data_IF_303557316974
#
_entry.id   IF_303557316974
#
_cell.length_a   1.000
_cell.length_b   1.000
_cell.length_c   1.000
_cell.angle_alpha   90.00
_cell.angle_beta   90.00
_cell.angle_gamma   90.00
#
_symmetry.space_group_name_H-M   'P 1'
#
loop_
_entity.id
_entity.type
_entity.pdbx_description
1 polymer ?
#
# COMPACT_ATOMS: atom_id res chain seq x y z
N UNK A 1 -4.84 47.24 -32.47
CA UNK A 1 -5.61 46.77 -31.76
C UNK A 1 -4.64 45.05 -31.58
N UNK A 2 -4.16 44.83 -30.92
CA UNK A 2 -2.94 43.34 -30.98
C UNK A 2 -3.69 43.07 -29.62
N UNK A 3 -4.56 41.42 -29.70
CA UNK A 3 -4.77 40.81 -28.94
C UNK A 3 -3.54 39.71 -28.54
N UNK A 4 -3.45 40.06 -27.44
CA UNK A 4 -2.10 38.72 -26.81
C UNK A 4 -2.87 37.44 -26.66
N UNK A 5 -3.18 36.40 -26.99
CA UNK A 5 -3.46 34.99 -26.84
C UNK A 5 -2.42 34.44 -25.66
N UNK A 6 -2.65 34.59 -24.78
CA UNK A 6 -1.56 34.26 -23.31
C UNK A 6 -2.19 32.78 -23.40
N UNK A 7 -1.66 31.66 -24.21
CA UNK A 7 -1.54 30.64 -24.07
C UNK A 7 -0.81 30.22 -22.44
N UNK A 8 -2.01 30.00 -21.06
CA UNK A 8 -1.62 29.69 -20.13
C UNK A 8 -1.72 27.92 -20.20
N UNK A 9 0.10 27.35 -20.44
CA UNK A 9 0.69 26.39 -20.38
C UNK A 9 0.61 26.03 -18.82
N UNK A 10 -0.14 25.55 -17.96
CA UNK A 10 -0.65 24.76 -17.06
C UNK A 10 0.55 23.47 -16.80
N UNK A 11 1.58 23.98 -16.14
CA UNK A 11 2.89 22.68 -16.44
C UNK A 11 2.91 21.92 -14.33
N UNK A 12 1.82 20.96 -14.58
CA UNK A 12 1.80 20.36 -13.33
C UNK A 12 3.30 19.44 -13.01
N UNK A 13 3.43 20.65 -11.43
CA UNK A 13 4.38 19.67 -11.08
C UNK A 13 4.11 17.57 -10.95
N UNK A 14 4.18 16.91 -11.64
CA UNK A 14 3.96 15.94 -11.14
C UNK A 14 4.95 15.09 -9.90
N UNK A 15 6.20 15.76 -10.02
CA UNK A 15 6.84 14.93 -9.01
C UNK A 15 6.71 14.99 -7.38
N UNK A 16 5.50 15.78 -7.12
CA UNK A 16 4.49 15.71 -5.94
C UNK A 16 3.34 14.81 -5.63
N UNK A 17 3.42 14.25 -7.18
CA UNK A 17 2.16 13.02 -6.33
C UNK A 17 2.91 11.97 -6.05
N UNK A 18 1.87 11.03 -5.37
CA UNK A 18 2.29 9.23 -5.09
C UNK A 18 1.95 8.55 -6.43
N UNK A 19 2.73 8.00 -6.21
CA UNK A 19 3.18 6.78 -7.43
C UNK A 19 2.66 5.62 -6.75
N UNK A 20 1.18 5.26 -6.71
CA UNK A 20 0.46 4.35 -6.71
C UNK A 20 0.56 3.08 -7.36
N UNK A 21 0.92 1.60 -6.98
CA UNK A 21 1.18 0.06 -7.86
C UNK A 21 0.82 -0.63 -6.85
N UNK A 22 -0.04 -2.33 -7.36
CA UNK A 22 -0.76 -3.51 -7.31
C UNK A 22 0.42 -4.13 -7.27
N UNK A 23 0.60 -4.57 -5.97
CA UNK A 23 1.83 -5.69 -5.55
C UNK A 23 1.22 -6.68 -5.66
N UNK A 24 1.46 -8.11 -5.76
CA UNK A 24 1.02 -9.14 -5.52
C UNK A 24 2.45 -9.69 -4.81
N UNK A 25 2.27 -10.18 -3.45
CA UNK A 25 3.45 -10.83 -2.52
C UNK A 25 2.92 -11.98 -2.31
N UNK A 26 4.33 -12.76 -1.84
CA UNK A 26 4.05 -14.04 -0.96
C UNK A 26 3.65 -13.61 0.56
N UNK A 27 3.96 -15.41 1.29
CA UNK A 27 3.91 -14.54 2.65
C UNK A 27 4.92 -13.96 3.13
N UNK A 28 5.09 -12.80 3.99
CA UNK A 28 6.13 -12.04 4.44
C UNK A 28 6.75 -12.91 5.67
N UNK A 29 6.25 -13.42 6.23
CA UNK A 29 6.80 -13.89 7.47
C UNK A 29 7.49 -13.23 8.72
N UNK A 30 7.04 -11.49 8.35
CA UNK A 30 6.73 -10.76 10.02
C UNK A 30 5.94 -10.04 10.82
N UNK A 31 6.63 -10.64 11.94
CA UNK A 31 5.53 -10.81 13.06
C UNK A 31 4.85 -9.49 13.37
N UNK A 32 5.70 -8.56 12.23
CA UNK A 32 5.33 -6.86 12.56
C UNK A 32 3.99 -6.87 12.21
N UNK A 33 3.32 -7.27 11.44
CA UNK A 33 2.21 -7.68 10.78
C UNK A 33 1.02 -7.66 11.67
N UNK A 34 1.17 -8.71 12.86
CA UNK A 34 0.29 -8.35 14.10
C UNK A 34 0.53 -6.92 14.91
N UNK A 35 1.24 -6.04 14.50
CA UNK A 35 0.82 -5.20 15.63
C UNK A 35 -0.51 -4.30 15.71
N UNK A 36 -1.54 -5.01 16.27
CA UNK A 36 -2.63 -4.70 16.52
C UNK A 36 -3.31 -4.05 15.42
N UNK A 37 -3.77 -2.57 16.10
CA UNK A 37 -4.71 -1.82 15.24
C UNK A 37 -3.21 -1.20 14.60
N UNK A 38 -2.37 -0.82 14.62
CA UNK A 38 -1.60 0.69 13.59
C UNK A 38 -1.90 0.90 12.44
N UNK A 39 -1.89 1.79 11.90
CA UNK A 39 -1.63 1.89 10.57
C UNK A 39 -0.86 2.83 9.81
N UNK A 40 0.58 2.37 10.58
CA UNK A 40 1.94 2.96 9.84
C UNK A 40 2.69 1.81 9.49
N UNK A 41 2.21 0.75 9.94
CA UNK A 41 3.02 -0.48 9.90
C UNK A 41 3.60 -1.08 8.16
N UNK A 42 2.58 -0.71 7.52
CA UNK A 42 3.06 -0.49 5.62
C UNK A 42 4.33 0.57 5.87
N UNK A 43 4.07 1.52 6.50
CA UNK A 43 4.88 2.68 6.31
C UNK A 43 6.69 2.07 6.76
N UNK A 44 6.47 1.53 8.07
CA UNK A 44 7.92 0.69 8.03
C UNK A 44 8.33 -0.60 7.71
N UNK A 45 7.22 -1.31 6.89
CA UNK A 45 7.57 -2.55 6.42
C UNK A 45 8.08 -2.48 4.80
N UNK A 46 7.22 -1.70 3.97
CA UNK A 46 7.10 -1.42 3.26
C UNK A 46 7.57 -0.39 2.28
N UNK A 47 8.00 0.81 3.12
CA UNK A 47 8.56 2.40 3.06
C UNK A 47 7.32 2.83 1.78
N UNK A 48 5.79 3.18 2.22
CA UNK A 48 4.60 3.60 1.48
C UNK A 48 3.32 3.32 2.12
N UNK A 49 2.28 3.88 1.77
CA UNK A 49 0.88 3.52 2.53
C UNK A 49 0.10 2.38 1.36
N UNK A 50 -0.06 1.50 1.94
CA UNK A 50 -1.46 0.86 1.93
C UNK A 50 -2.76 1.16 1.91
N UNK A 51 -2.79 1.54 0.54
CA UNK A 51 -4.65 2.14 0.66
C UNK A 51 -5.70 1.11 0.31
N UNK A 52 -5.58 0.00 -0.15
CA UNK A 52 -6.36 -1.41 -0.31
C UNK A 52 -5.25 -2.41 -0.27
N UNK A 53 -5.64 -3.49 0.06
CA UNK A 53 -5.69 -4.94 -0.39
C UNK A 53 -6.60 -6.43 -0.25
N UNK A 54 -6.10 -7.32 -0.91
CA UNK A 54 -7.00 -8.79 -0.48
C UNK A 54 -6.11 -9.50 0.23
N UNK A 55 -6.20 -10.54 0.69
CA UNK A 55 -5.88 -11.81 1.05
C UNK A 55 -5.88 -12.89 0.21
N UNK A 56 -5.29 -13.78 -0.05
CA UNK A 56 -5.61 -14.82 -0.46
C UNK A 56 -5.93 -15.75 0.60
N UNK A 57 -6.88 -16.70 0.88
CA UNK A 57 -7.36 -17.81 1.68
C UNK A 57 -6.58 -19.29 1.54
N UNK A 58 -6.55 -20.02 2.53
CA UNK A 58 -5.86 -21.40 2.10
C UNK A 58 -7.30 -22.07 0.98
N UNK A 59 -8.32 -21.64 0.77
CA UNK A 59 -8.97 -22.49 -0.10
C UNK A 59 -9.11 -22.04 -1.19
N UNK A 60 -7.91 -20.97 -1.51
CA UNK A 60 -7.28 -20.44 -3.10
C UNK A 60 -8.24 -18.90 -3.58
N UNK A 61 -9.02 -18.65 -2.45
CA UNK A 61 -10.16 -17.72 -3.31
C UNK A 61 -9.85 -16.08 -2.56
N UNK A 62 -9.48 -15.60 -3.01
CA UNK A 62 -9.14 -13.76 -2.62
C UNK A 62 -10.66 -13.00 -1.41
N UNK A 63 -10.27 -12.51 -0.66
CA UNK A 63 -10.82 -11.81 0.16
C UNK A 63 -11.73 -10.58 -0.65
N UNK A 64 -12.63 -9.93 -0.21
CA UNK A 64 -12.89 -8.64 -0.88
C UNK A 64 -11.88 -7.71 -0.25
N UNK A 65 -11.97 -6.61 -0.80
CA UNK A 65 -10.94 -5.11 -0.74
C UNK A 65 -11.22 -4.73 0.17
N UNK A 66 -10.07 -4.43 1.37
CA UNK A 66 -9.98 -4.30 2.78
C UNK A 66 -8.82 -2.53 2.11
N UNK A 67 -9.67 -1.58 3.12
CA UNK A 67 -9.01 -0.61 3.84
C UNK A 67 -8.91 -0.76 4.41
N UNK A 68 -7.53 0.24 4.52
CA UNK A 68 -6.86 0.74 6.55
C UNK A 68 -7.64 1.31 6.75
N UNK A 69 -8.40 0.98 7.98
CA UNK A 69 -9.25 2.01 9.38
C UNK A 69 -10.67 2.09 8.80
N UNK A 70 -11.07 1.16 7.37
CA UNK A 70 -12.33 1.51 7.04
C UNK A 70 -13.33 0.11 7.50
N UNK A 71 -12.88 -0.63 6.94
CA UNK A 71 -13.33 -2.33 6.86
C UNK A 71 -12.21 -3.59 7.01
N UNK A 72 -11.22 -3.13 8.00
CA UNK A 72 -10.19 -4.04 7.93
C UNK A 72 -9.98 -4.67 9.37
N UNK A 73 -11.03 -4.48 10.38
CA UNK A 73 -10.79 -4.92 11.54
C UNK A 73 -10.80 -6.26 11.35
N UNK A 74 -10.35 -7.19 12.05
CA UNK A 74 -10.06 -8.63 11.83
C UNK A 74 -11.44 -9.02 13.05
N UNK A 75 -12.05 -9.70 12.85
CA UNK A 75 -12.90 -10.62 13.67
C UNK A 75 -11.95 -11.42 14.96
N UNK A 76 -10.73 -11.71 14.32
CA UNK A 76 -10.04 -12.91 15.91
C UNK A 76 -9.21 -11.74 16.18
N UNK A 77 -9.19 -11.86 17.54
CA UNK A 77 -8.03 -11.02 18.63
C UNK A 77 -6.59 -11.59 18.27
N UNK A 78 -5.68 -10.73 18.35
CA UNK A 78 -4.38 -11.64 18.87
C UNK A 78 -4.00 -12.59 19.85
N UNK A 79 -3.80 -14.17 19.28
CA UNK A 79 -3.64 -14.59 20.86
C UNK A 79 -3.22 -14.46 21.43
N UNK A 80 -1.64 -14.02 21.32
CA UNK A 80 -0.57 -13.74 22.29
C UNK A 80 -1.00 -13.20 23.02
N UNK A 81 -1.88 -12.03 23.28
CA UNK A 81 -2.45 -10.75 24.22
C UNK A 81 -3.65 -10.35 24.18
N UNK A 82 -4.57 -10.48 23.37
CA UNK A 82 -5.71 -10.59 23.36
C UNK A 82 -6.43 -8.94 23.07
N UNK A 83 -5.26 -8.91 21.98
CA UNK A 83 -6.06 -7.51 21.37
C UNK A 83 -6.03 -7.71 20.42
N UNK A 84 -7.17 -6.37 19.46
CA UNK A 84 -7.62 -6.49 18.54
C UNK A 84 -6.36 -6.80 16.74
N UNK A 85 -6.94 -6.72 16.05
CA UNK A 85 -5.90 -6.79 15.00
C UNK A 85 -6.66 -6.40 13.77
N UNK A 86 -5.81 -5.95 12.71
CA UNK A 86 -6.23 -5.95 11.13
C UNK A 86 -6.29 -7.19 10.29
N UNK A 87 -7.35 -7.13 9.51
CA UNK A 87 -6.85 -8.53 8.52
C UNK A 87 -5.57 -8.17 7.67
N UNK A 88 -4.46 -7.39 7.62
CA UNK A 88 -3.48 -7.08 7.36
C UNK A 88 -2.43 -7.89 8.05
N UNK A 89 -2.71 -8.85 9.37
CA UNK A 89 -2.13 -9.98 10.14
C UNK A 89 -2.07 -10.27 9.32
N UNK A 90 -2.47 -11.40 8.38
CA UNK A 90 -2.36 -12.59 7.46
C UNK A 90 -1.52 -12.32 6.56
N UNK A 91 -0.99 -11.20 6.00
CA UNK A 91 0.47 -10.79 4.99
C UNK A 91 1.29 -11.89 5.90
N UNK A 92 1.46 -11.89 7.12
CA UNK A 92 2.09 -12.63 7.12
C UNK A 92 2.64 -14.56 6.80
N UNK A 93 1.39 -14.89 6.84
CA UNK A 93 1.31 -16.04 6.54
C UNK A 93 0.67 -16.78 5.01
N UNK A 94 -0.36 -15.75 4.62
CA UNK A 94 -0.76 -15.74 3.46
C UNK A 94 -0.44 -14.94 2.00
N UNK A 95 -0.58 -15.67 1.19
CA UNK A 95 -0.33 -14.75 -0.19
C UNK A 95 -1.62 -13.25 -0.14
N UNK A 96 -1.17 -11.89 -0.87
CA UNK A 96 -1.93 -10.86 -0.72
C UNK A 96 -1.18 -10.14 -1.64
N UNK A 97 -2.37 -9.29 -2.13
CA UNK A 97 -2.44 -8.35 -2.88
C UNK A 97 -2.43 -7.05 -2.49
N UNK A 98 -2.09 -5.98 -2.69
CA UNK A 98 -2.31 -4.49 -2.38
C UNK A 98 -1.28 -3.32 -2.81
N UNK A 99 -2.22 -2.64 -2.78
CA UNK A 99 -2.00 -0.86 -3.68
C UNK A 99 -1.23 0.04 -2.96
N UNK A 100 0.13 -0.04 -2.91
CA UNK A 100 1.22 0.86 -2.20
C UNK A 100 1.37 1.95 -3.08
N UNK A 101 1.22 2.99 -2.22
CA UNK A 101 1.32 4.67 -2.75
C UNK A 101 2.72 5.03 -1.94
N UNK A 102 3.76 5.75 -3.09
CA UNK A 102 4.84 6.07 -2.49
C UNK A 102 4.85 7.46 -2.96
N UNK A 103 5.77 8.51 -2.12
CA UNK A 103 5.67 9.33 -2.52
C UNK A 103 7.36 9.75 -4.20
N UNK A 104 7.00 10.33 -5.31
CA UNK A 104 7.55 10.04 -6.53
C UNK A 104 9.49 9.97 -6.32
N UNK A 105 9.45 11.09 -5.34
CA UNK A 105 10.37 11.41 -4.84
C UNK A 105 11.87 10.20 -4.21
N UNK A 106 11.01 9.21 -3.75
CA UNK A 106 11.29 7.90 -3.18
C UNK A 106 11.75 6.65 -3.90
N UNK A 107 11.29 6.90 -5.42
CA UNK A 107 11.76 5.67 -6.35
C UNK A 107 12.93 5.91 -6.98
N UNK A 108 13.73 5.23 -6.63
CA UNK A 108 15.31 5.22 -7.21
C UNK A 108 15.33 4.22 -8.58
N UNK A 109 14.36 5.29 -9.58
CA UNK A 109 14.57 4.60 -10.91
C UNK A 109 16.15 4.00 -11.19
N UNK A 110 16.85 2.35 -11.37
CA UNK A 110 17.67 2.61 -12.46
C UNK A 110 18.13 3.18 -13.34
N UNK A 111 18.83 3.97 -13.52
CA UNK A 111 19.34 4.88 -14.45
C UNK A 111 19.15 3.61 -15.69
N UNK A 112 18.21 4.24 -17.54
CA UNK A 112 18.07 3.49 -18.19
C UNK A 112 19.81 3.80 -18.84
N UNK A 113 20.61 2.33 -19.21
CA UNK A 113 21.49 1.91 -20.13
C UNK A 113 21.95 3.35 -21.45
N UNK A 114 22.79 3.96 -20.45
CA UNK A 114 23.13 5.10 -21.45
C UNK A 114 24.21 4.65 -22.78
N UNK A 115 23.84 4.47 -24.29
CA UNK A 115 23.79 3.88 -25.03
C UNK A 115 25.19 4.91 -26.06
#
# INVERSE_FOLDING_TARGET
>A
MSGHSSGDNISYEISTQDICVEIISPPQRDSKWYQGLSLQIDQEILGGKVIAYQIRWFNGNWSTWFVPGVNDIDHKYNRANNTMRRMWSYFDDHEHKYILCKAANSVSIPNPPIN
#
